data_IF_992693455588
#
_entry.id   IF_992693455588
#
_cell.length_a   1.000
_cell.length_b   1.000
_cell.length_c   1.000
_cell.angle_alpha   90.00
_cell.angle_beta   90.00
_cell.angle_gamma   90.00
#
_symmetry.space_group_name_H-M   'P 1'
#
loop_
_entity.id
_entity.type
_entity.pdbx_description
1 polymer ?
#
# COMPACT_ATOMS: atom_id res chain seq x y z
N UNK A 1 13.97 0.42 2.69
CA UNK A 1 13.27 1.80 3.37
C UNK A 1 12.28 1.93 4.04
N UNK A 2 11.95 2.70 4.13
CA UNK A 2 10.23 3.39 5.63
C UNK A 2 9.35 2.88 4.55
N UNK A 3 7.95 2.51 5.05
CA UNK A 3 6.59 2.63 4.51
C UNK A 3 5.86 3.80 4.86
N UNK A 4 5.67 3.95 3.47
CA UNK A 4 5.12 5.48 3.21
C UNK A 4 3.46 5.08 3.12
N UNK A 5 2.50 5.18 4.07
CA UNK A 5 1.29 5.04 3.56
C UNK A 5 0.17 5.91 2.97
N UNK A 6 0.71 6.95 2.38
CA UNK A 6 0.41 7.61 1.63
C UNK A 6 0.38 7.24 0.00
N UNK A 7 1.49 6.33 -0.10
CA UNK A 7 2.13 5.88 -1.40
C UNK A 7 1.28 4.68 -1.29
N UNK A 8 1.07 3.49 -0.32
CA UNK A 8 0.61 2.68 -0.32
C UNK A 8 -1.07 2.62 -0.91
N UNK A 9 -1.72 3.89 -0.62
CA UNK A 9 -3.20 4.56 -0.84
C UNK A 9 -3.18 4.80 -2.13
N UNK A 10 -2.27 6.03 -2.83
CA UNK A 10 -2.18 6.17 -3.91
C UNK A 10 -2.23 4.81 -4.79
N UNK A 11 -0.88 4.01 -4.72
CA UNK A 11 -0.72 2.81 -5.24
C UNK A 11 -2.12 2.21 -5.54
N UNK A 12 -2.74 1.66 -3.86
CA UNK A 12 -4.22 1.13 -4.58
C UNK A 12 -5.46 1.94 -5.26
N UNK A 13 -5.43 3.04 -5.25
CA UNK A 13 -6.15 4.15 -6.00
C UNK A 13 -5.78 3.46 -7.51
N UNK A 14 -4.52 4.11 -8.20
CA UNK A 14 -4.03 3.65 -9.25
C UNK A 14 -4.63 2.43 -9.50
N UNK A 15 -3.92 1.32 -8.77
CA UNK A 15 -4.83 -0.34 -9.35
C UNK A 15 -5.85 -0.42 -9.40
N UNK A 16 -6.81 0.60 -8.47
CA UNK A 16 -8.63 -0.08 -8.56
C UNK A 16 -9.33 0.88 -10.19
N UNK A 17 -8.58 1.94 -10.31
CA UNK A 17 -8.57 2.61 -11.90
C UNK A 17 -8.25 1.84 -12.66
N UNK A 18 -7.54 0.74 -12.42
CA UNK A 18 -7.51 -0.28 -13.64
C UNK A 18 -5.73 0.41 -14.67
N UNK A 19 -4.77 1.08 -13.64
CA UNK A 19 -3.84 1.78 -14.26
C UNK A 19 -2.52 0.31 -13.69
N UNK A 20 -2.14 -0.45 -13.95
CA UNK A 20 -1.00 -1.43 -13.71
C UNK A 20 -0.28 -0.92 -13.74
N UNK A 21 0.49 0.02 -14.77
CA UNK A 21 2.24 0.75 -14.61
C UNK A 21 2.27 1.35 -13.61
N UNK A 22 2.10 1.27 -12.24
CA UNK A 22 2.58 2.23 -11.53
C UNK A 22 3.58 2.52 -11.08
N UNK A 23 4.38 1.38 -11.35
CA UNK A 23 6.03 2.04 -10.82
C UNK A 23 6.74 2.93 -12.08
N UNK A 24 5.79 3.68 -13.03
CA UNK A 24 5.97 3.93 -14.29
C UNK A 24 5.51 5.46 -13.76
N UNK A 25 3.93 5.58 -13.37
CA UNK A 25 3.27 6.10 -13.51
C UNK A 25 3.26 7.29 -12.25
N UNK A 26 3.50 7.02 -10.97
CA UNK A 26 3.20 7.48 -9.74
C UNK A 26 4.35 8.60 -9.70
N UNK A 27 3.78 10.01 -9.66
CA UNK A 27 4.57 11.02 -9.40
C UNK A 27 5.51 11.32 -8.08
N UNK A 28 6.50 12.04 -7.90
CA UNK A 28 7.66 11.97 -7.05
C UNK A 28 8.09 10.94 -6.05
N UNK A 29 8.01 9.71 -6.80
CA UNK A 29 8.21 8.66 -6.25
C UNK A 29 9.24 7.81 -7.30
N UNK A 30 10.36 7.22 -7.09
CA UNK A 30 11.34 6.57 -7.64
C UNK A 30 10.86 5.05 -8.04
N UNK A 31 10.77 4.56 -9.15
CA UNK A 31 10.41 3.26 -9.36
C UNK A 31 10.86 2.11 -7.95
N UNK A 32 12.19 2.07 -7.79
CA UNK A 32 12.90 1.42 -6.26
C UNK A 32 12.09 1.29 -5.38
N UNK A 33 11.12 3.07 -5.10
CA UNK A 33 10.47 3.11 -4.32
C UNK A 33 9.21 2.59 -4.24
N UNK A 34 8.59 2.12 -5.22
CA UNK A 34 7.07 1.81 -5.95
C UNK A 34 6.79 0.32 -5.93
N UNK A 35 8.23 -0.39 -6.05
CA UNK A 35 8.49 -1.28 -6.12
C UNK A 35 8.49 -2.25 -4.69
N UNK A 36 8.94 -1.53 -4.06
CA UNK A 36 9.41 -1.72 -2.54
C UNK A 36 8.25 -1.81 -1.55
N UNK A 37 7.32 -1.06 -2.47
CA UNK A 37 5.78 -0.66 -1.53
C UNK A 37 4.62 -1.86 -2.33
N UNK A 38 4.85 -2.52 -3.92
CA UNK A 38 4.11 -3.32 -4.47
C UNK A 38 4.63 -4.78 -3.21
N UNK A 39 5.86 -4.72 -3.24
CA UNK A 39 6.60 -5.87 -2.34
C UNK A 39 5.45 -6.00 -1.43
N UNK A 40 6.13 -4.91 -0.44
CA UNK A 40 4.83 -5.50 1.05
C UNK A 40 3.70 -5.59 1.71
N UNK A 41 3.47 -4.98 0.21
CA UNK A 41 1.46 -5.06 0.05
C UNK A 41 1.25 -6.26 -0.69
N UNK A 42 2.07 -6.95 -1.34
CA UNK A 42 1.79 -8.66 -1.84
C UNK A 42 1.96 -8.91 -0.65
N UNK A 43 3.18 -9.15 0.45
CA UNK A 43 3.14 -9.93 1.52
C UNK A 43 2.44 -9.97 2.43
N UNK A 44 1.27 -8.73 2.49
CA UNK A 44 0.08 -8.36 3.13
C UNK A 44 -0.89 -8.55 2.84
N UNK A 45 -0.84 -8.99 1.81
CA UNK A 45 -2.06 -9.73 0.90
C UNK A 45 -3.31 -8.15 0.57
N UNK A 46 -2.74 -7.41 0.03
CA UNK A 46 -3.25 -5.74 -0.35
C UNK A 46 -3.08 -6.08 -2.07
N UNK A 47 -2.71 -6.47 -2.33
CA UNK A 47 -2.10 -6.44 -4.24
C UNK A 47 -1.79 -7.51 -4.30
N UNK A 48 -2.07 -8.21 -5.71
CA UNK A 48 -1.62 -9.50 -6.44
C UNK A 48 -0.73 -8.82 -7.75
N UNK A 49 0.49 -9.35 -7.97
CA UNK A 49 1.40 -8.90 -8.14
C UNK A 49 2.88 -9.63 -8.05
N UNK A 50 2.48 -10.05 -9.42
CA UNK A 50 4.11 -11.07 -9.90
C UNK A 50 5.66 -10.25 -9.26
N UNK A 51 6.31 -10.80 -8.27
CA UNK A 51 7.69 -9.67 -8.68
C UNK A 51 8.89 -10.89 -8.85
N UNK A 52 9.59 -10.14 -9.40
CA UNK A 52 11.30 -10.95 -10.11
C UNK A 52 12.25 -10.54 -9.27
N UNK A 53 12.99 -11.35 -8.64
CA UNK A 53 14.59 -10.98 -7.98
C UNK A 53 15.34 -11.34 -9.50
N UNK A 54 16.04 -10.11 -9.55
CA UNK A 54 16.83 -10.27 -11.13
C UNK A 54 18.08 -9.80 -10.98
N UNK A 55 19.25 -10.06 -11.50
CA UNK A 55 20.43 -9.86 -11.20
C UNK A 55 20.70 -8.24 -12.16
N UNK A 56 20.53 -7.14 -11.95
CA UNK A 56 20.78 -6.18 -13.41
C UNK A 56 22.40 -5.70 -13.65
N UNK A 57 22.92 -6.58 -14.46
CA UNK A 57 24.16 -6.27 -14.98
C UNK A 57 24.43 -5.26 -15.56
N UNK A 58 23.36 -4.41 -15.62
CA UNK A 58 23.66 -2.82 -16.31
C UNK A 58 24.08 -2.19 -15.16
N UNK A 59 23.85 -1.93 -14.00
CA UNK A 59 23.61 -1.24 -13.03
C UNK A 59 24.78 -1.85 -12.28
N UNK A 60 25.02 -2.87 -12.29
CA UNK A 60 26.11 -3.90 -11.22
C UNK A 60 25.68 -3.78 -10.00
N UNK A 61 24.05 -3.63 -9.56
CA UNK A 61 22.95 -4.20 -8.39
C UNK A 61 23.17 -5.65 -8.45
N UNK A 62 23.49 -6.15 -7.82
CA UNK A 62 23.52 -7.86 -7.47
C UNK A 62 21.82 -8.52 -7.57
N UNK A 63 20.76 -7.88 -7.03
CA UNK A 63 19.84 -7.85 -6.40
C UNK A 63 18.78 -7.13 -6.91
N UNK A 64 17.93 -6.87 -8.18
CA UNK A 64 16.80 -5.79 -7.95
C UNK A 64 15.79 -6.46 -8.12
N UNK A 65 14.40 -6.16 -7.55
CA UNK A 65 13.13 -6.08 -8.07
C UNK A 65 12.34 -5.61 -9.16
N UNK A 66 11.55 -6.77 -9.83
CA UNK A 66 11.15 -5.93 -11.50
C UNK A 66 9.79 -6.52 -11.20
N UNK A 67 8.81 -5.72 -11.59
CA UNK A 67 7.16 -5.53 -11.76
C UNK A 67 7.07 -6.79 -12.93
N UNK A 68 6.35 -8.10 -13.33
CA UNK A 68 6.82 -8.88 -14.10
C UNK A 68 4.80 -8.34 -14.90
N UNK A 69 4.14 -8.71 -13.55
CA UNK A 69 2.54 -8.49 -13.87
C UNK A 69 1.81 -8.18 -12.51
N UNK A 70 0.99 -6.70 -12.74
CA UNK A 70 0.22 -6.85 -11.92
C UNK A 70 -1.19 -7.31 -11.96
N UNK A 71 -1.74 -8.47 -10.46
CA UNK A 71 -3.07 -8.98 -11.20
C UNK A 71 -4.61 -7.89 -10.38
N UNK A 72 -4.04 -6.85 -9.88
CA UNK A 72 -4.65 -5.89 -8.77
C UNK A 72 -4.65 -5.82 -7.36
N UNK A 73 -6.02 -5.26 -7.02
CA UNK A 73 -6.39 -5.31 -5.06
C UNK A 73 -6.56 -6.93 -5.35
N UNK A 74 -6.49 -7.01 -3.91
CA UNK A 74 -7.06 -8.07 -3.31
C UNK A 74 -8.73 -7.69 -2.73
N UNK A 75 -8.87 -8.63 -2.72
CA UNK A 75 -10.29 -8.08 -1.41
C UNK A 75 -9.73 -7.40 -0.08
N UNK A 76 -8.90 -7.48 0.55
CA UNK A 76 -8.60 -7.46 1.21
C UNK A 76 -7.47 -5.58 0.95
N UNK A 77 -7.54 -5.58 0.38
CA UNK A 77 -6.53 -4.37 -0.42
C UNK A 77 -7.94 -3.45 -0.47
N UNK A 78 -9.36 -3.79 -1.61
CA UNK A 78 -10.03 -3.07 -1.59
C UNK A 78 -11.08 -2.75 -0.20
N UNK A 79 -11.34 -3.11 0.78
CA UNK A 79 -11.93 -3.17 2.35
C UNK A 79 -10.57 -2.46 3.03
N UNK A 80 -9.25 -2.57 3.01
CA UNK A 80 -8.25 -1.33 3.33
C UNK A 80 -8.50 0.33 2.54
N UNK A 81 -8.52 -0.18 0.90
CA UNK A 81 -8.80 1.38 0.37
C UNK A 81 -10.36 2.45 0.85
N UNK A 82 -11.07 1.51 0.38
CA UNK A 82 -12.26 1.79 1.45
C UNK A 82 -13.19 2.72 2.73
N UNK A 83 -11.58 1.59 3.18
CA UNK A 83 -11.72 2.19 4.77
C UNK A 83 -10.48 3.80 4.40
N UNK A 84 -9.82 3.78 3.73
CA UNK A 84 -8.90 4.85 3.80
C UNK A 84 -9.76 5.87 2.79
N UNK A 85 -10.71 5.88 2.13
CA UNK A 85 -11.17 6.85 1.06
C UNK A 85 -12.37 7.54 1.80
N UNK A 86 -13.27 6.46 2.21
CA UNK A 86 -15.13 6.84 2.38
C UNK A 86 -14.95 6.70 4.14
N UNK A 87 -14.15 7.53 4.45
CA UNK A 87 -14.49 7.26 5.85
C UNK A 87 -13.55 8.77 6.63
N UNK A 88 -13.82 9.37 7.68
CA UNK A 88 -13.02 9.74 8.73
C UNK A 88 -12.05 9.12 9.13
N UNK A 89 -12.02 7.82 9.15
CA UNK A 89 -11.14 6.75 9.64
C UNK A 89 -9.65 6.60 9.58
N UNK A 90 -9.40 7.45 7.77
CA UNK A 90 -8.00 7.69 7.62
C UNK A 90 -7.29 9.27 8.54
N UNK A 91 -8.31 9.65 8.71
CA UNK A 91 -7.33 11.24 9.01
C UNK A 91 -6.94 10.65 10.64
N UNK A 92 -7.77 9.89 11.07
CA UNK A 92 -8.36 9.44 12.82
C UNK A 92 -6.78 8.12 12.22
N UNK A 93 -6.30 7.52 11.22
CA UNK A 93 -5.39 6.83 11.11
C UNK A 93 -4.10 7.35 11.14
N UNK A 94 -3.99 8.73 10.51
CA UNK A 94 -2.93 9.52 10.38
C UNK A 94 -2.79 10.25 11.75
N UNK A 95 -3.59 10.98 12.59
CA UNK A 95 -3.47 11.68 13.92
C UNK A 95 -2.82 10.37 14.73
N UNK A 96 -3.52 9.10 15.29
CA UNK A 96 -3.26 7.86 15.40
C UNK A 96 -1.24 7.80 15.25
N UNK A 97 -0.65 7.28 14.10
CA UNK A 97 0.22 7.29 13.27
C UNK A 97 1.34 8.48 14.04
N UNK A 98 0.97 9.78 14.02
CA UNK A 98 1.21 10.82 14.34
C UNK A 98 1.91 10.60 16.25
N UNK A 99 0.74 10.47 16.76
CA UNK A 99 0.75 10.51 18.26
C UNK A 99 2.19 9.28 18.60
N UNK A 100 1.73 7.76 17.86
CA UNK A 100 2.32 6.76 18.65
C UNK A 100 3.74 6.54 18.10
N UNK A 101 4.09 7.48 16.86
CA UNK A 101 5.39 7.43 15.91
C UNK A 101 5.17 6.63 14.34
N UNK A 102 6.20 6.40 13.64
CA UNK A 102 5.97 5.89 12.57
C UNK A 102 5.53 4.15 12.66
N UNK A 103 6.28 3.40 14.24
CA UNK A 103 6.64 2.30 14.18
C UNK A 103 5.22 1.35 14.30
N UNK A 104 3.99 1.75 13.96
CA UNK A 104 2.55 1.37 13.86
C UNK A 104 2.64 0.33 12.91
N UNK A 105 1.81 -1.00 13.21
CA UNK A 105 2.34 -2.08 12.59
C UNK A 105 0.91 -1.85 11.67
N UNK A 106 0.95 -2.85 10.55
CA UNK A 106 -0.02 -2.07 9.59
C UNK A 106 -1.42 -2.53 9.72
N UNK A 107 -1.38 -3.62 10.46
CA UNK A 107 -2.46 -4.72 10.81
C UNK A 107 -2.80 -3.85 11.86
N UNK A 108 -2.33 -3.25 13.24
CA UNK A 108 -2.80 -2.32 13.93
C UNK A 108 -3.83 -1.44 13.49
N UNK A 109 -3.13 -0.69 12.47
CA UNK A 109 -3.76 0.43 11.43
C UNK A 109 -5.18 0.07 11.38
N UNK A 110 -5.15 -0.79 10.19
CA UNK A 110 -5.95 -1.28 9.14
C UNK A 110 -7.18 -1.79 10.63
N UNK A 111 -6.73 -2.67 11.55
CA UNK A 111 -8.09 -2.77 12.67
C UNK A 111 -8.27 -1.77 13.32
N UNK A 112 -8.13 -0.55 13.42
CA UNK A 112 -8.40 0.54 14.29
C UNK A 112 -8.64 1.32 13.40
N UNK A 113 -9.00 1.53 11.94
CA UNK A 113 -10.11 2.31 10.88
C UNK A 113 -11.45 1.32 10.77
N UNK A 114 -11.13 0.21 10.70
CA UNK A 114 -12.04 -0.76 10.70
C UNK A 114 -13.06 -0.34 12.20
N UNK A 115 -12.86 -0.29 13.16
CA UNK A 115 -13.16 -0.21 14.27
C UNK A 115 -13.69 0.98 14.25
N UNK A 116 -13.21 1.87 13.79
CA UNK A 116 -13.97 3.40 13.69
C UNK A 116 -14.90 3.47 12.92
N UNK A 117 -14.53 3.02 11.81
CA UNK A 117 -15.88 2.66 10.43
C UNK A 117 -17.09 1.95 11.41
N UNK A 118 -16.95 0.99 12.45
CA UNK A 118 -18.60 0.26 12.59
C UNK A 118 -18.65 1.06 13.81
N UNK A 119 -18.32 2.20 14.21
CA UNK A 119 -18.48 2.81 15.44
C UNK A 119 -19.06 4.19 14.69
N UNK A 120 -18.95 4.63 13.75
CA UNK A 120 -19.53 5.73 12.42
C UNK A 120 -21.17 4.85 12.04
N UNK A 121 -21.03 3.79 11.83
CA UNK A 121 -22.13 2.94 11.19
C UNK A 121 -23.08 2.23 12.47
N UNK A 122 -22.85 2.99 13.63
CA UNK A 122 -23.55 2.28 15.16
C UNK A 122 -23.52 0.58 15.22
N UNK A 123 -22.73 0.25 14.85
CA UNK A 123 -22.45 -1.49 14.59
C UNK A 123 -21.68 -1.42 15.96
N UNK A 124 -21.91 -1.72 17.03
CA UNK A 124 -20.89 -2.07 18.07
C UNK A 124 -20.43 -4.10 18.35
#
# INVERSE_FOLDING_TARGET
MERDMELVKEILAQLRDGNYHVEEEIDGHSEEKIIYHLKIMEENDLVDVNLSEVINTRTGKEKEWMVGAVGGLTWKGHEFLDAAEHSSAWQQAKDFVREQGSNVPFAVLQKMMMAYIKQEAGLS
#
